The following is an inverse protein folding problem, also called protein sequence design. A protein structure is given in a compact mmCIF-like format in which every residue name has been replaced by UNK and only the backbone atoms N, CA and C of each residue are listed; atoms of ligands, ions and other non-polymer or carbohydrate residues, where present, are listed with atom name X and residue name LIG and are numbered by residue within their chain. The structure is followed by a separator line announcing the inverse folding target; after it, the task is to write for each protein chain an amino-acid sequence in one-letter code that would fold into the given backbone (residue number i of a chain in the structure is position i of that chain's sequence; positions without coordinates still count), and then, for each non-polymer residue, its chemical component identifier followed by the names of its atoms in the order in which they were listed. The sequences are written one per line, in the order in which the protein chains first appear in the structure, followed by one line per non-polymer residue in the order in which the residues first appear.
data_IF_685117475537
#
_entry.id   IF_685117475537
#
_cell.length_a   1.000
_cell.length_b   1.000
_cell.length_c   1.000
_cell.angle_alpha   90.00
_cell.angle_beta   90.00
_cell.angle_gamma   90.00
#
_symmetry.space_group_name_H-M   'P 1'
#
loop_
_entity.id
_entity.type
_entity.pdbx_description
1 polymer ?
#
# COMPACT_ATOMS: atom_id res chain seq x y z
N UNK A 1 -25.00 27.77 11.18
CA UNK A 1 -24.93 26.22 11.05
C UNK A 1 -25.27 25.38 11.77
N UNK A 2 -26.08 24.65 11.60
CA UNK A 2 -26.78 23.83 12.88
C UNK A 2 -25.51 23.01 13.29
N UNK A 3 -25.82 22.39 15.15
CA UNK A 3 -24.58 22.13 15.67
C UNK A 3 -24.10 21.13 14.81
N UNK A 4 -25.06 20.07 13.92
CA UNK A 4 -24.48 18.64 13.40
C UNK A 4 -23.54 18.58 12.27
N UNK A 5 -23.81 20.00 11.80
CA UNK A 5 -22.88 20.33 10.29
C UNK A 5 -21.60 20.65 10.81
N UNK A 6 -21.46 21.50 11.81
CA UNK A 6 -20.54 21.75 12.66
C UNK A 6 -19.35 20.59 12.84
N UNK A 7 -20.23 19.76 13.61
CA UNK A 7 -19.58 18.32 14.31
C UNK A 7 -19.36 17.37 13.02
N UNK A 8 -19.63 17.31 12.45
CA UNK A 8 -19.37 16.64 10.83
C UNK A 8 -18.55 16.93 10.45
N UNK A 9 -18.31 18.58 10.08
CA UNK A 9 -17.17 19.27 9.61
C UNK A 9 -16.09 19.32 10.00
N UNK A 10 -16.46 19.07 11.42
CA UNK A 10 -15.08 18.86 12.28
C UNK A 10 -14.59 17.47 12.46
N UNK A 11 -15.18 16.52 12.29
CA UNK A 11 -14.73 15.49 12.37
C UNK A 11 -14.11 14.81 10.88
N UNK A 12 -14.30 15.51 9.67
CA UNK A 12 -13.82 15.03 8.69
C UNK A 12 -12.53 16.05 8.75
N UNK A 13 -12.23 16.95 8.81
CA UNK A 13 -10.96 17.94 9.39
C UNK A 13 -9.95 17.67 9.78
N UNK A 14 -10.59 16.63 11.21
CA UNK A 14 -9.80 16.04 11.72
C UNK A 14 -9.12 14.57 11.34
N UNK A 15 -10.17 14.05 10.89
CA UNK A 15 -9.69 12.75 9.78
C UNK A 15 -8.59 12.96 8.66
N UNK A 16 -8.60 13.82 7.73
CA UNK A 16 -7.92 14.39 6.93
C UNK A 16 -6.91 14.98 7.42
N UNK A 17 -5.90 14.94 8.59
CA UNK A 17 -4.87 14.90 8.97
C UNK A 17 -3.94 14.20 8.71
N UNK A 18 -3.08 14.30 8.17
CA UNK A 18 -1.97 12.74 8.06
C UNK A 18 -1.60 12.66 9.66
N UNK A 19 -1.87 11.75 10.01
CA UNK A 19 -1.25 11.06 11.08
C UNK A 19 0.61 10.94 10.68
N UNK A 20 1.31 11.75 11.65
CA UNK A 20 2.65 11.88 11.15
C UNK A 20 3.51 10.59 11.98
N UNK A 21 3.05 9.70 10.55
CA UNK A 21 3.69 8.54 10.35
C UNK A 21 5.10 8.77 9.72
N UNK A 22 6.38 8.76 10.20
CA UNK A 22 7.28 8.72 9.84
C UNK A 22 7.61 7.84 8.97
N UNK A 23 7.93 8.45 7.41
CA UNK A 23 8.10 7.37 6.35
C UNK A 23 9.81 6.75 6.96
N UNK A 24 9.63 5.49 7.22
CA UNK A 24 10.57 4.65 7.50
C UNK A 24 11.34 4.15 6.37
N UNK A 25 10.84 5.11 5.36
CA UNK A 25 11.90 4.58 3.66
C UNK A 25 13.07 4.39 3.72
N UNK A 26 13.96 5.77 4.73
CA UNK A 26 14.97 6.05 5.04
C UNK A 26 15.81 5.08 5.83
N UNK A 27 14.84 4.97 7.49
CA UNK A 27 15.62 3.98 8.27
C UNK A 27 15.38 2.55 7.94
N UNK A 28 14.53 2.19 7.67
CA UNK A 28 13.78 0.76 7.14
C UNK A 28 15.16 0.05 6.19
N UNK A 29 15.35 1.48 5.07
CA UNK A 29 16.37 0.82 4.13
C UNK A 29 17.85 0.95 4.79
N UNK A 30 18.62 1.83 5.56
CA UNK A 30 19.41 2.11 6.56
C UNK A 30 19.95 1.21 7.63
N UNK A 31 18.78 0.18 8.13
CA UNK A 31 18.87 -0.85 8.80
C UNK A 31 19.05 -2.21 7.92
N UNK A 32 18.28 -2.03 6.80
CA UNK A 32 18.11 -3.14 5.58
C UNK A 32 19.54 -3.58 5.13
N UNK A 33 20.55 -2.51 4.91
CA UNK A 33 21.72 -2.48 4.24
C UNK A 33 22.73 -2.40 5.23
N UNK A 34 22.23 -2.13 6.63
CA UNK A 34 23.69 -2.18 7.91
C UNK A 34 23.26 -3.79 7.96
N UNK A 35 22.32 -4.62 7.82
CA UNK A 35 22.19 -5.94 8.41
C UNK A 35 23.19 -7.20 7.51
N UNK A 36 23.62 -7.75 8.69
CA UNK A 36 25.23 -8.52 8.17
C UNK A 36 25.02 -10.13 7.32
N UNK A 37 23.65 -10.25 8.08
CA UNK A 37 23.03 -11.51 6.78
C UNK A 37 22.84 -11.43 5.78
N UNK A 38 22.22 -10.10 5.42
CA UNK A 38 20.88 -9.90 3.98
C UNK A 38 19.88 -10.63 4.14
N UNK A 39 19.29 -11.48 4.84
CA UNK A 39 18.04 -12.10 5.33
C UNK A 39 16.93 -11.11 5.60
N UNK A 40 16.78 -10.31 6.33
CA UNK A 40 15.81 -9.39 6.01
C UNK A 40 15.46 -8.40 4.44
N UNK A 41 16.52 -8.19 3.96
CA UNK A 41 16.43 -7.56 2.44
C UNK A 41 16.22 -8.79 1.49
N UNK A 42 16.10 -10.34 2.00
CA UNK A 42 16.24 -10.69 0.90
C UNK A 42 14.02 -11.15 1.00
N UNK A 43 13.64 -11.24 2.49
CA UNK A 43 12.63 -11.63 2.91
C UNK A 43 11.64 -9.95 2.65
N UNK A 44 12.03 -9.25 2.47
CA UNK A 44 11.37 -7.77 1.81
C UNK A 44 11.15 -8.21 0.36
N UNK A 45 12.23 -8.58 -0.35
CA UNK A 45 12.44 -8.47 -2.05
C UNK A 45 11.42 -9.56 -2.21
N UNK A 46 11.11 -10.71 -1.75
CA UNK A 46 10.86 -11.71 -1.97
C UNK A 46 9.02 -11.21 -1.80
N UNK A 47 8.67 -10.56 -0.54
CA UNK A 47 7.77 -9.84 -0.39
C UNK A 47 7.00 -8.80 -1.37
N UNK A 48 7.97 -7.91 -2.09
CA UNK A 48 7.92 -6.73 -3.16
C UNK A 48 7.19 -7.75 -4.60
N UNK A 49 8.43 -8.69 -4.66
CA UNK A 49 7.65 -9.54 -5.82
C UNK A 49 6.32 -9.95 -5.78
N UNK A 50 6.46 -10.94 -4.41
CA UNK A 50 4.79 -11.38 -4.11
C UNK A 50 3.87 -10.09 -4.25
N UNK A 51 3.76 -9.24 -4.17
CA UNK A 51 2.58 -8.15 -3.81
C UNK A 51 2.47 -7.53 -5.08
N UNK A 52 3.63 -7.34 -6.30
CA UNK A 52 3.43 -7.06 -7.49
C UNK A 52 3.12 -8.57 -8.80
N UNK A 53 2.87 -9.05 -8.04
CA UNK A 53 2.70 -10.47 -8.66
C UNK A 53 1.08 -10.23 -9.05
N UNK A 54 0.42 -9.88 -7.32
CA UNK A 54 -1.27 -9.93 -7.66
C UNK A 54 -1.80 -8.82 -8.58
N UNK A 55 -1.62 -7.69 -9.46
CA UNK A 55 -2.21 -7.01 -10.42
C UNK A 55 -1.70 -7.49 -11.47
N UNK A 56 -0.70 -8.26 -12.06
CA UNK A 56 -0.30 -9.27 -13.22
C UNK A 56 -1.64 -10.39 -13.00
N UNK A 57 -1.64 -10.94 -12.21
CA UNK A 57 -2.72 -12.50 -12.03
C UNK A 57 -4.01 -11.80 -12.60
N UNK A 58 -4.60 -10.40 -11.73
CA UNK A 58 -6.15 -9.72 -12.09
C UNK A 58 -6.04 -9.21 -13.52
N UNK A 59 -4.79 -8.91 -13.93
CA UNK A 59 -4.63 -8.29 -15.44
C UNK A 59 -5.46 -9.55 -16.25
N UNK A 60 -4.51 -10.48 -16.13
CA UNK A 60 -4.50 -11.54 -16.96
C UNK A 60 -6.09 -12.82 -16.67
N UNK A 61 -6.38 -12.37 -15.60
CA UNK A 61 -7.67 -12.98 -15.12
C UNK A 61 -9.27 -12.55 -15.73
N UNK A 62 -8.60 -10.89 -15.94
CA UNK A 62 -9.61 -10.19 -16.58
C UNK A 62 -9.68 -9.82 -18.31
N UNK A 63 -8.54 -10.53 -18.71
CA UNK A 63 -8.37 -10.56 -20.30
C UNK A 63 -8.94 -11.96 -20.40
N UNK A 64 -8.73 -12.62 -20.06
CA UNK A 64 -9.38 -13.92 -20.08
C UNK A 64 -11.21 -14.42 -20.41
N UNK A 65 -11.37 -13.88 -19.04
CA UNK A 65 -13.18 -13.43 -19.24
C UNK A 65 -13.10 -12.23 -19.91
N UNK A 66 -13.26 -11.10 -20.50
CA UNK A 66 -13.42 -10.74 -21.74
C UNK A 66 -13.21 -11.66 -22.99
N UNK A 67 -11.89 -12.27 -23.28
CA UNK A 67 -11.94 -13.17 -24.00
C UNK A 67 -12.83 -13.93 -24.66
N UNK A 68 -13.22 -15.09 -23.31
CA UNK A 68 -14.09 -15.97 -23.00
C UNK A 68 -15.62 -15.58 -23.50
N UNK A 69 -15.72 -14.36 -23.10
CA UNK A 69 -16.80 -13.24 -23.69
C UNK A 69 -16.97 -13.22 -24.54
N UNK A 70 -16.29 -12.77 -25.74
CA UNK A 70 -16.27 -12.63 -26.62
C UNK A 70 -15.88 -13.47 -28.15
N UNK A 71 -15.57 -14.64 -27.44
CA UNK A 71 -16.03 -15.90 -28.12
C UNK A 71 -16.77 -16.85 -27.71
#
# INVERSE_FOLDING_TARGET
MSIKRTLFLVVMVVAAFPLDADAQCAMCRAVLESESSGKAAEGINNGIVYLMAVPYVLVAGLFYFIYRKMR
#
